data_IF_490260092227
#
_entry.id   IF_490260092227
#
_cell.length_a   1.000
_cell.length_b   1.000
_cell.length_c   1.000
_cell.angle_alpha   90.00
_cell.angle_beta   90.00
_cell.angle_gamma   90.00
#
_symmetry.space_group_name_H-M   'P 1'
#
loop_
_entity.id
_entity.type
_entity.pdbx_description
1 polymer ?
#
# COMPACT_ATOMS: atom_id res chain seq x y z
N UNK A 1 5.14 20.51 -12.19
CA UNK A 1 4.89 19.38 -13.22
C UNK A 1 5.58 18.05 -12.33
N UNK A 2 7.06 17.92 -11.72
CA UNK A 2 7.56 17.35 -11.48
C UNK A 2 6.57 16.05 -10.31
N UNK A 3 6.05 17.08 -9.63
CA UNK A 3 5.22 16.02 -8.59
C UNK A 3 4.06 15.12 -8.98
N UNK A 4 3.72 15.67 -10.27
CA UNK A 4 2.36 14.82 -10.83
C UNK A 4 2.87 13.64 -11.57
N UNK A 5 3.63 13.68 -12.15
CA UNK A 5 4.63 12.18 -12.99
C UNK A 5 5.31 11.64 -11.88
N UNK A 6 5.57 12.02 -10.68
CA UNK A 6 5.91 11.09 -9.64
C UNK A 6 5.05 10.33 -9.52
N UNK A 7 3.88 11.22 -8.97
CA UNK A 7 2.63 10.51 -8.57
C UNK A 7 1.94 9.38 -9.09
N UNK A 8 2.10 9.94 -10.45
CA UNK A 8 1.73 8.71 -11.80
C UNK A 8 2.57 7.71 -11.73
N UNK A 9 3.88 7.27 -11.86
CA UNK A 9 4.54 6.22 -11.06
C UNK A 9 4.08 5.84 -10.14
N UNK A 10 4.11 6.83 -8.85
CA UNK A 10 4.07 5.84 -7.71
C UNK A 10 2.60 5.07 -7.94
N UNK A 11 1.40 5.66 -8.36
CA UNK A 11 0.47 5.42 -8.44
C UNK A 11 0.43 3.35 -8.83
N UNK A 12 1.03 3.68 -10.26
CA UNK A 12 1.05 2.58 -11.22
C UNK A 12 2.11 1.56 -10.16
N UNK A 13 2.77 1.78 -9.75
CA UNK A 13 3.86 0.65 -8.91
C UNK A 13 3.02 0.41 -7.56
N UNK A 14 1.95 1.42 -7.06
CA UNK A 14 0.77 0.70 -6.06
C UNK A 14 -0.04 -0.10 -6.91
N UNK A 15 -0.42 0.06 -7.97
CA UNK A 15 -1.55 -0.75 -8.65
C UNK A 15 -1.26 -1.86 -9.04
N UNK A 16 0.18 -1.99 -9.29
CA UNK A 16 0.88 -3.47 -9.65
C UNK A 16 1.01 -3.83 -8.37
N UNK A 17 1.85 -3.43 -7.00
CA UNK A 17 1.92 -4.14 -6.06
C UNK A 17 0.54 -5.10 -5.69
N UNK A 18 -0.56 -4.32 -5.64
CA UNK A 18 -2.04 -4.64 -4.99
C UNK A 18 -2.61 -5.96 -6.30
N UNK A 19 -1.99 -5.49 -7.50
CA UNK A 19 -2.57 -6.84 -8.14
C UNK A 19 -1.49 -7.99 -7.96
N UNK A 20 -0.14 -7.84 -7.58
CA UNK A 20 0.59 -9.13 -7.52
C UNK A 20 -0.13 -9.36 -5.96
N UNK A 21 -0.32 -8.97 -5.19
CA UNK A 21 -0.83 -9.08 -3.63
C UNK A 21 -2.34 -9.95 -4.01
N UNK A 22 -3.05 -9.68 -5.07
CA UNK A 22 -4.13 -10.51 -5.38
C UNK A 22 -3.79 -11.86 -6.03
N UNK A 23 -2.56 -11.71 -6.85
CA UNK A 23 -2.64 -13.01 -7.39
C UNK A 23 -1.79 -13.95 -6.53
N UNK A 24 -0.77 -13.07 -5.36
CA UNK A 24 -0.55 -14.49 -3.91
C UNK A 24 -1.56 -14.91 -3.20
N UNK A 25 -2.54 -14.16 -3.15
CA UNK A 25 -3.67 -14.94 -2.65
C UNK A 25 -4.61 -16.18 -3.18
N UNK A 26 -4.72 -15.27 -4.66
CA UNK A 26 -5.27 -16.35 -5.73
C UNK A 26 -4.42 -17.86 -5.31
N UNK A 27 -2.84 -17.73 -5.43
CA UNK A 27 -1.95 -19.26 -5.51
C UNK A 27 -1.96 -19.37 -4.39
N UNK A 28 -2.64 -19.37 -3.27
CA UNK A 28 -2.75 -20.10 -1.89
C UNK A 28 -3.73 -20.75 -1.84
N UNK A 29 -4.98 -20.75 -2.40
CA UNK A 29 -6.02 -21.64 -2.86
C UNK A 29 -5.67 -23.08 -4.05
N UNK A 30 -4.92 -22.93 -4.88
CA UNK A 30 -4.38 -24.75 -5.27
C UNK A 30 -3.59 -25.18 -4.52
N UNK A 31 -2.64 -24.21 -4.06
CA UNK A 31 -1.33 -24.68 -3.39
C UNK A 31 -0.94 -24.68 -1.63
N UNK A 32 -2.30 -24.53 -1.19
CA UNK A 32 -2.93 -24.63 0.11
C UNK A 32 -2.09 -24.00 1.06
N UNK A 33 -2.25 -24.11 2.18
CA UNK A 33 -1.55 -23.51 3.13
C UNK A 33 -0.23 -23.92 2.81
N UNK A 34 0.71 -22.77 2.89
CA UNK A 34 1.73 -22.73 2.68
C UNK A 34 2.38 -23.87 3.60
N UNK A 35 2.77 -24.83 3.50
CA UNK A 35 3.12 -26.08 4.61
C UNK A 35 4.31 -25.45 5.39
N UNK A 36 4.51 -25.74 6.92
CA UNK A 36 5.55 -25.01 7.52
C UNK A 36 6.45 -24.83 7.24
N UNK A 37 7.16 -24.89 5.69
CA UNK A 37 8.05 -24.65 5.00
C UNK A 37 7.52 -23.52 4.04
N UNK A 38 7.28 -21.82 4.75
CA UNK A 38 6.81 -20.86 3.57
C UNK A 38 7.97 -21.04 2.61
N UNK A 39 7.22 -21.22 1.35
CA UNK A 39 8.42 -21.87 0.50
C UNK A 39 9.23 -21.13 -0.46
N UNK A 40 9.97 -19.95 0.14
CA UNK A 40 10.64 -18.96 -0.57
C UNK A 40 10.15 -18.30 -1.58
N UNK A 41 9.17 -18.62 -2.65
CA UNK A 41 8.24 -18.15 -3.77
C UNK A 41 7.80 -17.18 -2.85
N UNK A 42 6.93 -17.78 -1.97
CA UNK A 42 5.58 -16.62 -1.72
C UNK A 42 6.17 -15.60 -0.90
N UNK A 43 7.57 -15.47 0.17
CA UNK A 43 8.22 -14.20 0.49
C UNK A 43 8.41 -13.66 -0.28
N UNK A 44 8.75 -14.52 -1.58
CA UNK A 44 9.81 -13.20 -2.61
C UNK A 44 8.35 -12.38 -3.40
N UNK A 45 7.22 -13.00 -3.70
CA UNK A 45 5.70 -12.16 -3.78
C UNK A 45 5.56 -11.58 -2.90
N UNK A 46 5.47 -11.67 -1.84
CA UNK A 46 5.17 -10.71 -0.53
C UNK A 46 6.07 -9.53 -0.73
N UNK A 47 7.29 -9.72 -1.15
CA UNK A 47 8.35 -8.57 -0.81
C UNK A 47 8.42 -7.55 -1.80
N UNK A 48 7.84 -8.23 -2.99
CA UNK A 48 7.59 -7.58 -4.64
C UNK A 48 6.15 -6.88 -4.43
N UNK A 49 5.02 -7.11 -3.83
CA UNK A 49 4.16 -6.82 -3.39
C UNK A 49 3.76 -5.59 -2.26
N UNK A 50 4.97 -5.42 -1.25
CA UNK A 50 5.47 -4.38 0.01
C UNK A 50 6.06 -3.32 -0.99
N UNK A 51 6.93 -3.66 -2.11
CA UNK A 51 7.57 -2.66 -2.80
C UNK A 51 6.37 -1.76 -3.97
N UNK A 52 5.27 -2.45 -4.42
CA UNK A 52 4.18 -1.86 -4.78
C UNK A 52 3.42 -1.16 -3.75
N UNK A 53 3.07 -1.38 -2.55
CA UNK A 53 2.38 -0.46 -1.60
C UNK A 53 2.87 0.47 -1.26
N UNK A 54 4.31 0.32 -0.83
CA UNK A 54 5.09 1.74 -0.92
C UNK A 54 4.78 2.60 -2.00
N UNK A 55 4.38 2.38 -3.08
CA UNK A 55 3.97 3.64 -4.12
C UNK A 55 2.56 4.58 -3.59
N UNK A 56 1.73 3.64 -3.02
CA UNK A 56 0.59 4.05 -2.30
C UNK A 56 0.39 5.13 -1.21
N UNK A 57 1.63 4.93 -0.51
CA UNK A 57 1.91 6.06 0.19
C UNK A 57 2.59 7.51 -0.51
N UNK A 58 3.98 7.19 -1.06
CA UNK A 58 4.32 8.31 -1.82
C UNK A 58 3.32 8.82 -2.55
N UNK A 59 2.83 8.03 -3.26
CA UNK A 59 1.91 8.34 -4.09
C UNK A 59 0.60 9.63 -3.58
N UNK A 60 0.60 9.50 -2.57
CA UNK A 60 -0.89 10.20 -1.35
C UNK A 60 0.03 11.52 -1.25
N UNK A 61 1.52 10.81 -0.59
CA UNK A 61 2.13 12.50 -0.77
C UNK A 61 2.12 13.06 -1.35
N UNK A 62 2.87 12.53 -2.64
CA UNK A 62 3.05 13.48 -4.37
C UNK A 62 1.81 14.61 -4.12
N UNK A 63 1.04 14.39 -4.14
CA UNK A 63 -0.10 14.94 -4.85
C UNK A 63 -0.49 16.33 -3.49
N UNK A 64 0.17 16.38 -1.80
CA UNK A 64 -0.11 16.79 -1.57
C UNK A 64 -1.82 17.11 -0.70
N UNK A 65 -1.97 16.20 -0.91
CA UNK A 65 -3.70 15.67 -0.84
C UNK A 65 -4.33 16.04 0.76
N UNK A 66 -2.98 15.24 1.52
CA UNK A 66 -3.35 15.08 3.04
C UNK A 66 -3.20 15.93 3.74
N UNK A 67 -3.77 16.47 4.96
CA UNK A 67 -3.63 17.86 5.58
C UNK A 67 -3.92 17.81 7.00
N UNK A 68 -3.28 18.06 8.04
CA UNK A 68 -1.75 18.58 7.70
C UNK A 68 -0.63 17.84 7.57
N UNK A 69 0.74 18.45 6.54
CA UNK A 69 1.46 18.27 5.99
C UNK A 69 2.44 17.04 7.20
N UNK A 70 2.47 17.77 7.99
CA UNK A 70 3.18 16.85 9.10
C UNK A 70 3.08 15.35 9.49
N UNK A 71 1.43 15.35 9.59
CA UNK A 71 0.35 13.95 10.08
C UNK A 71 0.80 13.59 8.81
N UNK A 72 0.61 13.38 7.04
CA UNK A 72 0.40 13.21 6.60
C UNK A 72 2.44 12.26 6.48
N UNK A 73 3.08 13.56 6.47
CA UNK A 73 4.52 13.04 6.41
C UNK A 73 4.99 11.86 7.01
N UNK A 74 4.59 12.27 8.39
CA UNK A 74 4.84 10.70 9.45
C UNK A 74 4.18 9.66 9.14
N UNK A 75 3.17 9.82 8.75
CA UNK A 75 2.34 8.53 8.06
C UNK A 75 3.00 7.73 6.89
N UNK A 76 3.39 8.48 6.19
CA UNK A 76 3.96 8.54 4.74
C UNK A 76 5.41 7.18 5.24
N UNK A 77 6.16 8.15 5.77
CA UNK A 77 7.38 7.39 6.70
C UNK A 77 7.15 5.99 7.29
N UNK A 78 6.34 6.33 8.29
CA UNK A 78 6.01 4.75 9.23
C UNK A 78 5.55 3.86 8.13
N UNK A 79 4.54 4.11 7.23
CA UNK A 79 3.99 3.32 6.03
C UNK A 79 5.29 2.48 5.44
N UNK A 80 6.18 3.64 4.99
CA UNK A 80 7.23 3.04 4.41
C UNK A 80 8.29 2.18 4.70
N UNK A 81 8.56 3.05 5.82
CA UNK A 81 9.44 1.66 6.65
C UNK A 81 8.86 0.46 7.15
N UNK A 82 7.88 0.22 7.50
CA UNK A 82 7.02 -0.81 7.82
C UNK A 82 6.87 -1.98 6.43
N UNK A 83 6.95 -1.55 5.39
CA UNK A 83 6.78 -2.17 3.67
C UNK A 83 8.62 -2.45 3.70
N UNK A 84 9.26 -1.66 4.20
CA UNK A 84 10.84 -2.17 4.00
C UNK A 84 11.58 -3.11 5.19
N UNK A 85 10.92 -2.99 6.12
CA UNK A 85 11.21 -4.13 7.28
C UNK A 85 10.41 -5.10 7.00
N UNK A 86 9.36 -5.00 6.18
CA UNK A 86 8.58 -6.50 5.51
C UNK A 86 9.56 -6.97 4.61
N UNK A 87 10.08 -6.14 3.53
CA UNK A 87 10.77 -6.87 2.72
C UNK A 87 11.87 -7.27 3.13
N UNK A 88 12.89 -6.95 3.93
CA UNK A 88 14.32 -7.24 5.06
C UNK A 88 14.14 -8.64 5.12
N UNK A 89 12.51 -8.61 6.08
CA UNK A 89 12.17 -9.83 6.84
C UNK A 89 11.88 -11.00 5.90
N UNK A 90 10.86 -10.55 4.84
CA UNK A 90 11.00 -11.70 3.63
C UNK A 90 12.15 -12.01 3.01
N UNK A 91 13.29 -11.07 2.89
CA UNK A 91 14.38 -11.62 2.28
C UNK A 91 15.26 -12.49 3.21
N UNK A 92 15.64 -11.95 4.36
CA UNK A 92 15.81 -13.23 5.69
C UNK A 92 15.27 -14.36 5.85
N UNK A 93 13.93 -14.56 5.47
CA UNK A 93 12.98 -15.73 5.59
C UNK A 93 13.65 -16.84 4.05
N UNK A 94 13.61 -15.91 2.90
CA UNK A 94 14.31 -16.86 2.22
C UNK A 94 14.80 -17.34 2.00
N UNK A 95 16.39 -16.58 2.30
CA UNK A 95 17.48 -17.13 2.77
C UNK A 95 17.82 -18.17 4.27
N UNK A 96 17.50 -17.84 4.88
CA UNK A 96 16.97 -18.81 6.29
C UNK A 96 15.85 -19.22 6.92
N UNK A 97 15.28 -19.82 6.05
CA UNK A 97 13.27 -20.15 7.08
C UNK A 97 13.66 -21.19 7.68
N UNK A 98 14.96 -21.64 8.56
CA UNK A 98 14.71 -22.49 10.13
C UNK A 98 14.33 -21.28 11.08
N UNK A 99 14.73 -20.17 10.76
CA UNK A 99 14.99 -18.93 11.67
C UNK A 99 13.93 -18.20 11.90
N UNK A 100 12.35 -18.60 11.56
CA UNK A 100 11.36 -17.93 11.25
C UNK A 100 10.54 -17.28 12.42
N UNK A 101 11.07 -18.30 13.74
CA UNK A 101 10.49 -17.40 14.75
C UNK A 101 11.02 -16.58 15.10
N UNK A 102 12.32 -16.44 14.95
CA UNK A 102 13.00 -15.05 15.51
C UNK A 102 12.79 -14.12 14.70
N UNK A 103 12.64 -14.04 13.38
CA UNK A 103 11.75 -13.05 12.85
C UNK A 103 10.58 -12.40 12.86
N UNK A 104 10.02 -13.03 13.53
CA UNK A 104 8.76 -13.01 14.21
C UNK A 104 8.27 -11.30 14.37
N UNK A 105 9.07 -10.56 15.66
CA UNK A 105 8.69 -9.75 16.47
C UNK A 105 8.95 -8.78 15.42
N UNK A 106 9.95 -8.35 14.22
CA UNK A 106 9.92 -7.99 13.32
C UNK A 106 9.04 -8.09 12.24
N UNK A 107 8.31 -9.04 11.87
CA UNK A 107 7.24 -8.76 11.05
C UNK A 107 5.99 -8.77 11.61
N UNK A 108 5.35 -8.23 12.97
CA UNK A 108 4.33 -7.79 13.65
C UNK A 108 4.93 -6.01 14.46
N UNK A 109 6.09 -6.14 13.98
CA UNK A 109 6.40 -4.08 13.97
C UNK A 109 6.09 -3.53 13.13
N UNK A 110 6.86 -4.04 11.65
CA UNK A 110 6.53 -3.92 10.64
C UNK A 110 4.62 -3.62 9.70
N UNK A 111 4.04 -4.59 10.11
CA UNK A 111 2.37 -4.76 10.38
C UNK A 111 2.03 -3.37 11.30
N UNK A 112 2.30 -3.19 12.67
CA UNK A 112 1.94 -2.01 13.48
C UNK A 112 2.38 -0.57 12.33
N UNK A 113 3.56 -0.69 11.85
CA UNK A 113 4.16 0.59 11.22
C UNK A 113 3.34 0.88 10.40
N UNK A 114 2.97 -0.16 9.13
CA UNK A 114 1.71 -0.19 7.80
C UNK A 114 0.40 0.13 8.63
N UNK A 115 -0.33 -0.24 9.46
CA UNK A 115 -1.32 0.13 10.12
C UNK A 115 -1.53 1.71 10.08
N UNK A 116 -0.34 1.98 11.07
CA UNK A 116 -1.03 3.25 11.86
C UNK A 116 -0.02 4.26 10.85
N UNK A 117 0.94 4.37 9.81
CA UNK A 117 0.98 4.89 8.99
C UNK A 117 0.16 5.13 7.89
N UNK A 118 -0.86 3.84 7.49
CA UNK A 118 -1.85 4.54 6.70
C UNK A 118 -2.80 4.97 7.35
N UNK A 119 -3.33 4.12 8.50
CA UNK A 119 -4.13 5.34 9.95
C UNK A 119 -3.97 6.75 9.43
N UNK A 120 -2.82 7.61 9.82
CA UNK A 120 -2.37 8.55 9.76
C UNK A 120 -2.58 9.50 8.83
N UNK A 121 -1.87 8.80 7.64
CA UNK A 121 -2.37 9.13 6.03
C UNK A 121 -3.73 9.53 5.72
N UNK A 122 -4.48 8.07 6.22
CA UNK A 122 -6.12 8.39 6.19
C UNK A 122 -6.86 9.09 6.92
N UNK A 123 -6.36 9.56 8.29
CA UNK A 123 -6.95 10.66 8.87
C UNK A 123 -6.66 12.09 8.56
N UNK A 124 -5.21 12.27 8.00
CA UNK A 124 -4.70 13.52 7.29
C UNK A 124 -5.32 13.39 5.63
N UNK A 125 -5.51 12.47 5.13
CA UNK A 125 -6.72 12.61 3.41
C UNK A 125 -7.97 13.22 3.92
N UNK A 126 -8.78 12.80 4.94
CA UNK A 126 -9.91 13.05 5.66
C UNK A 126 -9.96 14.67 6.12
N UNK A 127 -8.88 15.13 6.13
CA UNK A 127 -9.07 16.48 7.05
C UNK A 127 -8.45 17.07 6.12
N UNK A 128 -7.51 16.95 5.10
CA UNK A 128 -7.39 17.60 3.77
C UNK A 128 -8.88 17.86 3.01
N UNK A 129 -9.45 17.39 3.17
CA UNK A 129 -10.87 17.55 1.79
C UNK A 129 -10.37 17.67 0.38
N UNK A 130 -9.17 17.10 0.05
CA UNK A 130 -8.92 16.97 -1.78
C UNK A 130 -9.81 16.28 -2.17
N UNK A 131 -9.77 14.92 -1.29
CA UNK A 131 -10.34 13.37 -1.87
C UNK A 131 -12.04 13.73 -1.40
N UNK A 132 -12.75 12.87 -2.00
CA UNK A 132 -14.12 12.99 -1.75
C UNK A 132 -15.06 11.51 -1.82
N UNK A 133 -15.77 11.46 -1.29
CA UNK A 133 -16.72 10.45 -1.34
C UNK A 133 -15.70 8.99 -0.61
N UNK A 134 -15.68 7.79 -1.49
CA UNK A 134 -15.17 6.49 -1.08
C UNK A 134 -13.81 7.02 -1.38
N UNK A 135 -12.95 7.67 -1.89
CA UNK A 135 -11.39 7.88 -2.05
C UNK A 135 -11.06 8.35 -0.82
N UNK A 136 -11.59 9.55 -0.21
CA UNK A 136 -11.06 9.67 1.22
C UNK A 136 -10.68 8.63 2.14
N UNK A 137 -11.20 7.58 2.20
CA UNK A 137 -11.39 6.86 3.33
C UNK A 137 -10.28 5.58 2.61
N UNK A 138 -9.76 5.61 1.54
CA UNK A 138 -8.70 4.11 1.01
C UNK A 138 -7.89 3.56 1.80
N UNK A 139 -7.49 5.12 2.13
CA UNK A 139 -5.78 4.96 3.16
C UNK A 139 -6.15 4.22 4.29
N UNK A 140 -7.67 4.53 5.14
CA UNK A 140 -7.74 4.21 6.22
C UNK A 140 -7.74 2.65 6.22
N UNK A 141 -8.92 2.06 4.97
CA UNK A 141 -9.02 0.78 4.57
C UNK A 141 -8.08 -0.55 4.47
N UNK A 142 -7.05 0.80 3.83
CA UNK A 142 -5.70 -0.07 3.73
C UNK A 142 -4.96 -0.48 4.98
N UNK A 143 -5.07 0.20 5.65
CA UNK A 143 -4.87 0.35 7.15
C UNK A 143 -5.36 -0.96 8.09
N UNK A 144 -6.69 -0.44 7.77
CA UNK A 144 -7.73 -1.16 8.75
C UNK A 144 -7.90 -2.86 8.40
N UNK A 145 -7.82 -3.25 7.35
CA UNK A 145 -8.38 -4.45 6.41
C UNK A 145 -6.84 -5.34 7.33
N UNK A 146 -5.74 -4.86 7.42
CA UNK A 146 -4.54 -5.57 8.15
C UNK A 146 -5.11 -5.61 9.46
N UNK A 147 -6.20 -5.03 10.65
CA UNK A 147 -6.29 -4.89 11.78
C UNK A 147 -7.41 -6.39 11.81
N UNK A 148 -8.06 -6.68 10.57
CA UNK A 148 -8.63 -8.23 10.14
C UNK A 148 -7.65 -9.44 9.89
N UNK A 149 -6.85 -9.01 9.46
CA UNK A 149 -5.91 -9.85 8.43
C UNK A 149 -4.92 -10.68 9.43
N UNK A 150 -4.44 -9.77 10.16
CA UNK A 150 -3.05 -10.13 11.29
C UNK A 150 -3.53 -11.31 12.28
N UNK A 151 -4.58 -11.27 13.01
CA UNK A 151 -4.95 -12.20 14.16
C UNK A 151 -5.62 -13.39 13.16
N UNK A 152 -5.87 -13.17 12.00
CA UNK A 152 -6.48 -14.98 11.39
C UNK A 152 -5.41 -15.61 10.94
N UNK A 153 -4.27 -15.12 11.18
CA UNK A 153 -2.76 -16.03 11.14
C UNK A 153 -2.86 -16.84 12.27
N UNK A 154 -3.11 -16.38 13.36
CA UNK A 154 -3.35 -17.63 14.47
C UNK A 154 -4.36 -18.47 14.50
N UNK A 155 -5.61 -18.15 13.84
CA UNK A 155 -7.16 -18.36 13.90
C UNK A 155 -6.78 -19.54 12.84
N UNK A 156 -6.56 -19.26 11.50
CA UNK A 156 -6.76 -20.35 10.15
C UNK A 156 -5.88 -19.87 9.22
N UNK A 157 -4.94 -20.60 9.24
CA UNK A 157 -3.61 -19.82 8.38
C UNK A 157 -4.71 -20.18 6.58
N UNK A 158 -5.26 -20.83 6.08
CA UNK A 158 -5.79 -20.67 5.11
C UNK A 158 -6.68 -19.79 4.75
N UNK A 159 -7.34 -19.55 5.84
CA UNK A 159 -8.10 -17.95 5.61
C UNK A 159 -7.46 -16.83 5.75
N UNK A 160 -6.33 -16.81 6.59
CA UNK A 160 -5.56 -15.41 6.40
C UNK A 160 -4.56 -15.27 4.67
N UNK A 161 -4.21 -16.68 4.50
CA UNK A 161 -3.81 -15.89 3.19
C UNK A 161 -4.52 -15.68 1.98
N UNK A 162 -6.11 -16.27 2.18
CA UNK A 162 -6.90 -15.61 1.51
C UNK A 162 -7.29 -14.22 1.18
N UNK A 163 -7.78 -13.88 3.23
CA UNK A 163 -7.73 -12.51 3.42
C UNK A 163 -6.18 -11.35 2.87
N UNK A 164 -5.40 -12.21 3.13
CA UNK A 164 -3.88 -11.34 2.96
C UNK A 164 -4.17 -11.28 1.26
N UNK A 165 -4.34 -11.95 0.31
CA UNK A 165 -4.39 -11.73 -0.99
C UNK A 165 -5.75 -10.69 -1.33
N UNK A 166 -7.14 -10.39 -0.69
CA UNK A 166 -7.89 -9.76 -0.60
C UNK A 166 -7.15 -8.33 -0.23
N UNK A 167 -6.50 -8.26 0.79
CA UNK A 167 -6.05 -6.84 1.22
C UNK A 167 -5.15 -6.44 0.13
N UNK A 168 -4.93 -6.63 -1.34
CA UNK A 168 -4.23 -6.35 -1.94
C UNK A 168 -5.58 -5.13 -3.26
N UNK A 169 -6.78 -5.06 -3.11
CA UNK A 169 -7.50 -4.59 -3.14
C UNK A 169 -8.22 -3.11 -2.95
N UNK A 170 -7.75 -2.79 -1.27
CA UNK A 170 -7.48 -1.56 -0.40
C UNK A 170 -6.49 -0.64 -1.12
N UNK A 171 -5.08 -1.28 -1.25
CA UNK A 171 -3.89 -1.02 -1.42
C UNK A 171 -4.13 -0.51 -3.69
N UNK A 172 -5.14 -1.30 -4.61
CA UNK A 172 -5.16 -1.13 -5.51
C UNK A 172 -5.78 0.14 -5.51
N UNK A 173 -7.04 0.54 -5.15
CA UNK A 173 -8.17 1.38 -4.72
C UNK A 173 -7.19 2.82 -4.47
N UNK A 174 -6.18 2.55 -3.90
CA UNK A 174 -4.76 3.77 -3.27
C UNK A 174 -4.00 4.38 -4.53
N UNK A 175 -3.91 3.52 -5.06
CA UNK A 175 -3.42 3.50 -6.63
C UNK A 175 -3.98 4.02 -7.29
N UNK A 176 -5.27 3.82 -7.33
CA UNK A 176 -6.27 4.33 -8.86
C UNK A 176 -7.14 5.24 -8.15
N UNK A 177 -6.70 5.66 -6.65
CA UNK A 177 -7.57 7.29 -6.42
C UNK A 177 -6.14 8.19 -6.57
N UNK A 178 -4.95 7.94 -6.60
CA UNK A 178 -3.90 8.65 -6.71
C UNK A 178 -3.64 8.76 -8.10
N UNK A 179 -4.17 7.94 -8.61
CA UNK A 179 -3.63 8.04 -10.44
C UNK A 179 -5.12 9.23 -10.79
N UNK A 180 -6.04 8.94 -10.70
CA UNK A 180 -7.61 9.67 -11.03
C UNK A 180 -7.57 11.00 -10.83
N UNK A 181 -7.21 11.02 -9.83
CA UNK A 181 -6.72 12.60 -8.92
C UNK A 181 -5.67 13.06 -10.34
N UNK A 182 -4.53 12.72 -9.91
CA UNK A 182 -3.96 13.11 -11.22
C UNK A 182 -3.95 13.62 -12.35
N UNK A 183 -4.57 12.54 -13.09
CA UNK A 183 -5.34 12.80 -14.01
C UNK A 183 -6.21 13.95 -14.26
N UNK A 184 -6.93 14.15 -13.10
CA UNK A 184 -7.90 15.14 -13.12
C UNK A 184 -7.19 17.03 -12.92
N UNK A 185 -6.20 16.88 -12.07
CA UNK A 185 -5.16 17.88 -12.37
C UNK A 185 -4.58 18.11 -13.51
N UNK A 186 -4.03 17.36 -13.98
CA UNK A 186 -2.99 17.59 -15.21
C UNK A 186 -4.21 18.40 -16.25
N UNK A 187 -5.14 17.84 -16.37
CA UNK A 187 -6.65 17.97 -17.81
C UNK A 187 -6.94 19.43 -17.11
N UNK A 188 -7.33 20.03 -15.56
CA UNK A 188 -7.28 21.19 -15.11
C UNK A 188 -6.48 22.39 -15.60
N UNK A 189 -5.02 22.09 -15.40
CA UNK A 189 -3.88 22.67 -16.07
C UNK A 189 -4.01 23.05 -17.00
N UNK A 190 -4.05 22.21 -17.82
CA UNK A 190 -4.02 21.97 -19.30
C UNK A 190 -4.90 23.15 -20.14
N UNK A 191 -6.41 23.33 -19.46
CA UNK A 191 -7.71 23.94 -19.95
C UNK A 191 -7.33 24.80 -19.54
N UNK A 192 -6.50 25.81 -18.23
CA UNK A 192 -5.99 26.98 -17.77
C UNK A 192 -5.05 27.39 -18.90
N UNK A 193 -4.50 26.39 -19.50
CA UNK A 193 -3.02 27.80 -20.25
C UNK A 193 -3.80 27.88 -21.60
N UNK A 194 -4.67 26.89 -22.40
CA UNK A 194 -5.33 27.24 -23.48
C UNK A 194 -6.17 28.30 -23.05
N UNK A 195 -7.06 28.32 -22.01
CA UNK A 195 -7.84 29.78 -22.02
C UNK A 195 -6.89 31.09 -21.76
N UNK A 196 -5.90 30.92 -21.31
CA UNK A 196 -5.04 31.67 -21.36
C UNK A 196 -4.49 32.41 -22.55
N UNK A 197 -4.05 31.63 -23.58
CA UNK A 197 -3.61 31.79 -24.63
C UNK A 197 -4.69 32.01 -25.73
N UNK A 198 -5.95 31.84 -25.04
CA UNK A 198 -6.88 32.08 -26.25
C UNK A 198 -7.11 34.03 -26.19
N UNK A 199 -7.00 34.26 -24.70
CA UNK A 199 -6.76 35.71 -24.45
C UNK A 199 -5.46 36.43 -24.72
N UNK A 200 -4.37 36.15 -25.29
CA UNK A 200 -3.50 36.99 -25.98
C UNK A 200 -3.57 37.44 -27.35
#
# INVERSE_FOLDING_TARGET
>A
MNNLRRAYLASRVCLAGGMIQLIYGLLAIPFGPYTQRASTWDEALWAVANVGMIGGALGLLALDIARPRWLAVIGAVLSVFGNLMRIMVSALLVMSPSNADAYTPFILSSIAMMVLGMGMLGVATLLGKQLYGWQAWIPLLAGGCALIIAPTYSINLFLHFILLGLWGIPWMLVGYAVFTHAANLHQTVLARHRAQARNT
#
